data_IF_589543555911
#
_entry.id   IF_589543555911
#
_cell.length_a   1.000
_cell.length_b   1.000
_cell.length_c   1.000
_cell.angle_alpha   90.00
_cell.angle_beta   90.00
_cell.angle_gamma   90.00
#
_symmetry.space_group_name_H-M   'P 1'
#
loop_
_entity.id
_entity.type
_entity.pdbx_description
1 polymer ?
#
# COMPACT_ATOMS: atom_id res chain seq x y z
N UNK A 1 -19.93 12.89 5.23
CA UNK A 1 -20.04 12.08 5.72
C UNK A 1 -21.13 11.88 6.74
N UNK A 2 -21.41 12.96 7.37
CA UNK A 2 -22.41 12.51 8.46
C UNK A 2 -23.88 12.86 7.61
N UNK A 3 -24.56 12.82 6.49
CA UNK A 3 -25.83 12.72 5.64
C UNK A 3 -26.40 11.49 6.29
N UNK A 4 -27.84 11.28 6.05
CA UNK A 4 -28.66 10.15 5.65
C UNK A 4 -28.17 9.34 5.06
N UNK A 5 -27.92 9.23 3.90
CA UNK A 5 -27.76 9.44 2.62
C UNK A 5 -26.08 8.34 2.62
N UNK A 6 -25.54 8.92 3.61
CA UNK A 6 -24.09 8.49 3.96
C UNK A 6 -24.27 7.36 4.56
N UNK A 7 -25.23 7.62 5.80
CA UNK A 7 -25.29 6.41 6.80
C UNK A 7 -25.69 5.18 6.11
N UNK A 8 -26.45 4.98 5.47
CA UNK A 8 -27.25 4.32 4.65
C UNK A 8 -26.85 3.16 3.62
N UNK A 9 -25.85 4.26 3.15
CA UNK A 9 -25.13 3.49 1.58
C UNK A 9 -23.92 3.32 1.75
N UNK A 10 -23.41 2.39 1.78
CA UNK A 10 -21.47 2.31 1.56
C UNK A 10 -21.29 2.74 0.29
N UNK A 11 -21.67 3.09 -0.97
CA UNK A 11 -21.07 3.52 -2.28
C UNK A 11 -21.39 4.70 -2.08
N UNK A 12 -22.26 5.73 -1.09
CA UNK A 12 -22.22 6.97 -1.31
C UNK A 12 -21.19 7.50 -0.37
N UNK A 13 -20.55 6.30 0.46
CA UNK A 13 -19.72 6.69 1.88
C UNK A 13 -18.30 6.66 0.93
N UNK A 14 -17.94 5.59 0.48
CA UNK A 14 -17.01 5.47 -0.69
C UNK A 14 -16.77 6.67 -1.58
N UNK A 15 -17.68 7.09 -2.68
CA UNK A 15 -17.82 8.31 -3.56
C UNK A 15 -17.07 9.35 -2.50
N UNK A 16 -17.72 9.59 -1.43
CA UNK A 16 -17.43 10.74 -0.34
C UNK A 16 -16.14 10.64 -0.11
N UNK A 17 -15.39 9.36 0.28
CA UNK A 17 -13.88 9.42 0.51
C UNK A 17 -13.14 9.60 -0.54
N UNK A 18 -13.35 8.97 -1.56
CA UNK A 18 -12.98 8.51 -3.11
C UNK A 18 -12.41 10.25 -3.83
N UNK A 19 -13.86 10.93 -3.46
CA UNK A 19 -13.54 12.96 -3.49
C UNK A 19 -12.25 13.49 -2.82
N UNK A 20 -12.33 13.10 -2.36
CA UNK A 20 -11.47 13.42 -1.07
C UNK A 20 -9.86 13.32 -1.42
N UNK A 21 -9.53 12.03 -2.40
CA UNK A 21 -8.13 12.04 -3.10
C UNK A 21 -8.38 13.17 -4.27
N UNK A 22 -9.18 13.37 -4.71
CA UNK A 22 -8.49 14.20 -5.76
C UNK A 22 -8.91 15.83 -5.27
N UNK A 23 -9.30 16.20 -4.14
CA UNK A 23 -9.03 17.47 -3.41
C UNK A 23 -7.90 17.24 -3.10
N UNK A 24 -7.01 16.48 -2.54
CA UNK A 24 -5.51 16.53 -1.81
C UNK A 24 -4.44 16.60 -3.09
N UNK A 25 -4.57 15.82 -4.71
CA UNK A 25 -3.99 16.18 -5.30
C UNK A 25 -3.99 17.38 -5.96
N UNK A 26 -4.98 17.58 -6.32
CA UNK A 26 -5.33 19.12 -6.79
C UNK A 26 -5.03 20.43 -6.32
N UNK A 27 -5.33 20.12 -4.67
CA UNK A 27 -4.81 21.20 -4.02
C UNK A 27 -3.27 21.23 -3.84
N UNK A 28 -2.59 20.31 -3.72
CA UNK A 28 -1.22 19.72 -3.82
C UNK A 28 -0.21 20.66 -4.87
N UNK A 29 -1.17 20.60 -6.27
CA UNK A 29 -0.63 21.44 -7.52
C UNK A 29 -0.23 22.81 -7.50
N UNK A 30 -1.21 23.57 -6.52
CA UNK A 30 -1.07 25.21 -6.47
C UNK A 30 0.05 25.21 -5.47
N UNK A 31 0.89 24.58 -4.48
CA UNK A 31 1.84 24.95 -3.76
C UNK A 31 2.87 24.54 -4.55
N UNK A 32 3.08 23.40 -5.72
CA UNK A 32 3.74 23.49 -6.89
C UNK A 32 3.74 24.11 -7.84
N UNK A 33 3.25 24.41 -8.08
CA UNK A 33 2.64 24.99 -9.58
C UNK A 33 3.73 26.28 -9.76
N UNK A 34 3.84 26.87 -9.02
CA UNK A 34 4.95 27.97 -9.11
C UNK A 34 6.06 27.90 -9.77
N UNK A 35 7.10 26.82 -9.80
CA UNK A 35 8.27 26.45 -9.85
C UNK A 35 7.94 25.42 -10.62
N UNK A 36 7.63 24.36 -11.66
CA UNK A 36 7.36 22.76 -12.29
C UNK A 36 6.83 22.71 -13.01
N UNK A 37 5.49 23.46 -13.33
CA UNK A 37 4.98 23.54 -14.60
C UNK A 37 5.15 23.66 -15.82
N UNK A 38 6.67 23.76 -16.32
CA UNK A 38 7.20 23.60 -17.85
C UNK A 38 7.63 22.26 -18.15
N UNK A 39 7.91 21.05 -17.54
CA UNK A 39 8.59 20.02 -17.72
C UNK A 39 7.78 18.69 -18.28
N UNK A 40 6.65 18.43 -17.29
CA UNK A 40 6.28 17.19 -17.37
C UNK A 40 5.03 17.31 -17.10
N UNK A 41 4.24 17.21 -18.13
CA UNK A 41 2.35 16.60 -18.40
C UNK A 41 2.53 15.55 -19.28
N UNK A 42 3.00 13.92 -19.05
CA UNK A 42 2.54 13.04 -20.02
C UNK A 42 1.40 12.60 -18.94
N UNK A 43 0.40 12.76 -20.08
CA UNK A 43 -1.02 12.22 -19.76
C UNK A 43 -0.74 10.73 -19.94
N UNK A 44 -1.10 9.75 -18.96
CA UNK A 44 -1.33 8.35 -18.96
C UNK A 44 -2.75 8.53 -19.22
N UNK A 45 -3.29 7.69 -20.40
CA UNK A 45 -5.21 7.48 -20.93
C UNK A 45 -5.75 6.92 -19.78
N UNK A 46 -7.07 7.39 -19.38
CA UNK A 46 -7.96 6.88 -18.86
C UNK A 46 -9.48 6.97 -19.54
N UNK A 47 -10.07 5.70 -20.16
CA UNK A 47 -10.64 6.20 -21.01
C UNK A 47 -12.27 5.88 -20.40
N UNK A 48 -13.31 7.14 -20.93
CA UNK A 48 -14.43 7.40 -20.52
C UNK A 48 -15.52 6.52 -21.69
N UNK A 49 -16.39 5.45 -21.26
CA UNK A 49 -17.24 5.30 -21.95
C UNK A 49 -18.22 6.37 -22.01
N UNK A 50 -17.49 6.98 -23.64
CA UNK A 50 -18.61 7.88 -24.02
C UNK A 50 -19.42 7.08 -25.40
N UNK A 51 -20.02 6.34 -25.42
CA UNK A 51 -20.45 5.71 -26.05
C UNK A 51 -21.95 6.18 -26.68
N UNK A 52 -22.56 7.24 -27.86
CA UNK A 52 -23.07 7.93 -28.31
C UNK A 52 -23.15 9.12 -28.98
N UNK A 53 -22.75 9.23 -30.15
CA UNK A 53 -22.98 10.77 -31.19
C UNK A 53 -24.21 11.06 -31.24
N UNK A 54 -24.64 12.32 -30.01
CA UNK A 54 -25.41 13.17 -30.07
C UNK A 54 -25.45 13.83 -31.76
N UNK A 55 -26.23 13.91 -32.15
CA UNK A 55 -27.34 14.53 -33.64
C UNK A 55 -28.12 15.27 -32.80
N UNK A 56 -27.58 16.62 -32.97
CA UNK A 56 -28.14 17.82 -32.06
C UNK A 56 -29.55 17.99 -32.69
N UNK A 57 -30.42 18.12 -31.63
CA UNK A 57 -32.21 18.32 -32.09
C UNK A 57 -32.18 19.73 -31.06
N UNK A 58 -32.75 20.67 -32.21
CA UNK A 58 -32.93 21.95 -31.41
C UNK A 58 -34.21 21.99 -30.51
N UNK A 59 -33.82 22.02 -29.24
CA UNK A 59 -34.39 22.51 -28.00
C UNK A 59 -34.33 21.60 -26.88
N UNK A 60 -32.70 22.01 -25.98
CA UNK A 60 -32.53 21.88 -25.16
C UNK A 60 -32.64 23.32 -24.26
N UNK A 61 -32.92 23.40 -22.83
CA UNK A 61 -32.49 24.63 -21.98
C UNK A 61 -31.48 24.39 -21.83
N UNK A 62 -30.57 26.09 -21.72
CA UNK A 62 -29.25 26.11 -21.59
C UNK A 62 -28.77 25.80 -20.46
N UNK A 63 -28.10 24.74 -20.74
CA UNK A 63 -27.12 24.16 -19.63
C UNK A 63 -26.43 25.10 -18.70
N UNK A 64 -26.99 25.02 -17.20
CA UNK A 64 -25.93 25.75 -16.52
C UNK A 64 -24.79 26.40 -16.68
N UNK A 65 -24.41 27.87 -16.69
CA UNK A 65 -22.48 27.87 -16.86
C UNK A 65 -21.58 27.21 -16.70
N UNK A 66 -20.47 26.65 -17.46
CA UNK A 66 -19.39 26.21 -17.51
C UNK A 66 -18.73 27.15 -16.42
N UNK A 67 -18.39 26.32 -15.24
CA UNK A 67 -18.01 27.20 -13.81
C UNK A 67 -16.94 27.31 -14.19
N UNK A 68 -16.52 28.65 -14.34
CA UNK A 68 -15.20 29.03 -14.37
C UNK A 68 -14.60 28.53 -13.67
N UNK A 69 -12.83 28.86 -14.24
CA UNK A 69 -11.70 28.43 -13.54
C UNK A 69 -11.31 29.29 -12.53
N UNK A 70 -11.34 30.46 -12.22
CA UNK A 70 -11.40 31.22 -10.76
C UNK A 70 -13.10 30.60 -9.67
N UNK A 71 -14.08 30.34 -10.77
CA UNK A 71 -14.79 29.91 -9.23
C UNK A 71 -13.96 28.31 -8.50
N UNK A 72 -13.68 27.59 -9.36
CA UNK A 72 -13.44 26.35 -9.13
C UNK A 72 -11.58 26.40 -8.10
N UNK A 73 -10.90 27.48 -8.48
CA UNK A 73 -9.71 27.83 -7.97
C UNK A 73 -10.11 28.66 -6.64
N UNK A 74 -11.12 29.29 -6.17
CA UNK A 74 -11.52 29.64 -5.13
C UNK A 74 -11.95 28.43 -4.29
N UNK A 75 -12.75 27.82 -4.68
CA UNK A 75 -13.29 26.61 -4.10
C UNK A 75 -12.04 25.63 -3.03
N UNK A 76 -11.28 25.60 -4.30
CA UNK A 76 -9.87 25.13 -3.52
C UNK A 76 -8.94 25.36 -2.83
N UNK A 77 -9.09 26.79 -3.10
CA UNK A 77 -8.13 27.14 -1.77
C UNK A 77 -8.95 27.66 -0.47
N UNK A 78 -10.53 27.80 -0.33
CA UNK A 78 -11.24 26.91 1.12
C UNK A 78 -11.17 26.08 1.64
N UNK A 79 -11.18 24.97 0.72
CA UNK A 79 -11.03 23.93 0.99
C UNK A 79 -9.33 23.10 1.56
N UNK A 80 -8.77 23.76 0.45
CA UNK A 80 -7.42 23.77 1.71
C UNK A 80 -7.25 24.05 2.69
N UNK A 81 -7.85 25.62 2.87
CA UNK A 81 -7.18 26.44 3.99
C UNK A 81 -8.45 25.94 5.47
N UNK A 82 -9.25 25.04 4.86
CA UNK A 82 -10.42 23.99 6.21
C UNK A 82 -9.14 22.65 6.16
N UNK A 83 -8.65 22.00 5.36
CA UNK A 83 -7.86 20.71 5.60
C UNK A 83 -6.59 21.53 6.79
N UNK A 84 -6.26 22.57 6.37
CA UNK A 84 -4.85 23.20 6.96
C UNK A 84 -5.40 23.54 8.79
N UNK A 85 -6.88 23.79 8.85
CA UNK A 85 -7.36 24.48 10.09
C UNK A 85 -6.42 24.05 11.27
N UNK A 86 -6.69 24.67 12.16
CA UNK A 86 -6.13 24.03 13.94
C UNK A 86 -7.36 24.05 14.62
N UNK A 87 -7.34 22.46 15.99
CA UNK A 87 -6.22 21.62 15.61
C UNK A 87 -7.41 20.10 15.30
N UNK A 88 -6.67 19.28 15.43
CA UNK A 88 -6.04 18.47 14.34
C UNK A 88 -7.25 18.57 12.82
N UNK A 89 -6.75 18.29 11.66
CA UNK A 89 -7.94 18.80 10.72
C UNK A 89 -8.78 17.30 10.78
N UNK A 90 -9.63 17.60 11.69
CA UNK A 90 -11.06 17.13 11.31
C UNK A 90 -11.33 16.43 10.61
N UNK A 91 -11.31 17.38 9.31
CA UNK A 91 -12.54 17.14 8.05
C UNK A 91 -11.27 15.48 7.41
N UNK A 92 -10.26 15.74 7.47
CA UNK A 92 -8.81 14.82 7.26
C UNK A 92 -9.27 13.50 7.87
N UNK A 93 -9.29 14.10 9.13
CA UNK A 93 -9.33 12.19 10.33
C UNK A 93 -10.91 11.78 10.27
N UNK A 94 -11.67 12.74 9.90
CA UNK A 94 -13.12 12.01 9.95
C UNK A 94 -12.79 10.88 7.87
N UNK A 95 -11.88 11.54 7.18
CA UNK A 95 -12.38 10.20 6.01
C UNK A 95 -11.33 9.49 6.89
N UNK A 96 -10.12 9.69 7.19
CA UNK A 96 -9.52 8.75 7.56
C UNK A 96 -10.04 7.55 8.50
N UNK A 97 -10.69 8.33 9.46
CA UNK A 97 -11.62 7.08 9.95
C UNK A 97 -12.28 6.06 9.36
N UNK A 98 -12.40 6.64 8.31
CA UNK A 98 -13.69 5.35 7.56
C UNK A 98 -12.63 4.40 7.24
N UNK A 99 -11.37 3.86 7.87
CA UNK A 99 -10.26 2.67 7.73
C UNK A 99 -11.22 1.85 8.85
N UNK A 100 -12.19 1.98 9.59
CA UNK A 100 -12.75 1.07 10.58
C UNK A 100 -14.29 1.00 9.96
N UNK A 101 -14.38 1.51 8.90
CA UNK A 101 -15.95 1.17 8.13
C UNK A 101 -16.77 -0.64 8.04
N UNK A 102 -17.80 -0.98 8.61
CA UNK A 102 -18.12 -2.40 8.14
C UNK A 102 -17.71 -2.75 6.84
N UNK A 103 -17.71 -1.38 5.62
CA UNK A 103 -17.70 -2.04 4.07
C UNK A 103 -16.02 -1.71 3.66
N UNK A 104 -15.88 -3.23 3.01
CA UNK A 104 -14.05 -3.11 2.66
C UNK A 104 -13.98 -2.19 1.76
N UNK A 105 -14.90 -1.50 0.38
CA UNK A 105 -14.51 -0.89 -0.25
C UNK A 105 -14.11 0.22 0.13
N UNK A 106 -15.39 0.67 1.06
CA UNK A 106 -15.37 2.24 1.52
C UNK A 106 -13.84 2.29 2.50
N UNK A 107 -13.04 0.97 3.55
CA UNK A 107 -11.70 0.96 3.72
C UNK A 107 -10.75 0.90 2.96
N UNK A 108 -10.79 0.83 1.32
CA UNK A 108 -10.14 0.51 0.16
C UNK A 108 -9.83 2.16 -0.10
N UNK A 109 -11.42 2.88 -0.06
CA UNK A 109 -11.09 4.19 -0.47
C UNK A 109 -9.96 4.88 0.42
N UNK A 110 -10.78 4.87 1.99
CA UNK A 110 -9.80 5.47 3.08
C UNK A 110 -8.26 5.00 2.69
N UNK A 111 -8.07 4.06 2.91
CA UNK A 111 -6.17 3.52 2.16
C UNK A 111 -6.12 4.65 1.21
N UNK A 112 -6.85 4.53 0.16
CA UNK A 112 -6.32 5.34 -1.00
C UNK A 112 -6.26 6.58 -0.82
N UNK A 113 -7.14 7.32 0.20
CA UNK A 113 -7.32 8.80 0.52
C UNK A 113 -5.40 9.07 1.55
N UNK A 114 -5.40 7.75 2.26
CA UNK A 114 -4.40 7.85 3.09
C UNK A 114 -3.00 7.69 2.79
N UNK A 115 -2.89 7.02 1.68
CA UNK A 115 -1.63 6.96 0.93
C UNK A 115 -1.34 7.91 0.13
N UNK A 116 -2.65 8.84 -0.72
CA UNK A 116 -2.10 9.65 -1.78
C UNK A 116 -1.88 10.79 -0.50
N UNK A 117 -2.39 11.27 0.97
CA UNK A 117 -1.95 12.43 1.58
C UNK A 117 -0.53 12.13 1.83
N UNK A 118 -0.68 10.83 2.29
CA UNK A 118 0.99 10.29 2.58
C UNK A 118 2.48 11.40 1.32
N UNK A 119 1.48 10.83 0.60
CA UNK A 119 2.53 11.19 -0.84
C UNK A 119 2.80 12.32 -1.33
N UNK A 120 1.45 13.08 -1.45
CA UNK A 120 1.66 14.85 -1.81
C UNK A 120 1.57 15.54 -0.44
N UNK A 121 1.10 15.60 0.97
CA UNK A 121 0.82 16.15 1.83
C UNK A 121 1.20 15.73 2.96
N UNK A 122 2.24 15.20 3.23
CA UNK A 122 2.85 14.49 4.31
C UNK A 122 2.97 15.38 5.48
N UNK A 123 2.92 16.66 5.59
CA UNK A 123 2.45 17.62 6.68
C UNK A 123 1.59 18.18 7.31
N UNK A 124 0.53 17.33 6.89
CA UNK A 124 -0.81 17.33 7.11
C UNK A 124 -1.50 15.89 7.64
N UNK A 125 -0.79 14.96 7.15
CA UNK A 125 -0.62 13.29 7.65
C UNK A 125 -0.28 13.13 8.40
N UNK A 126 0.85 13.96 9.01
CA UNK A 126 2.36 13.61 10.10
C UNK A 126 1.51 14.00 11.33
N UNK A 127 0.99 14.86 11.81
CA UNK A 127 -0.27 14.99 12.86
C UNK A 127 -1.00 13.91 13.32
N UNK A 128 -1.70 13.42 12.65
CA UNK A 128 -3.01 12.17 12.36
C UNK A 128 -2.53 10.96 12.91
N UNK A 129 -0.75 10.47 12.35
CA UNK A 129 -1.06 9.10 12.44
C UNK A 129 -1.10 8.76 13.71
N UNK A 130 -0.74 9.41 14.63
CA UNK A 130 -0.86 8.75 15.97
C UNK A 130 -2.03 9.51 16.91
N UNK A 131 -2.49 10.01 16.13
CA UNK A 131 -4.17 10.62 17.04
C UNK A 131 -5.11 9.36 17.35
N UNK A 132 -5.87 9.31 18.42
CA UNK A 132 -6.84 8.65 18.68
C UNK A 132 -7.65 9.28 17.47
N UNK A 133 -8.91 8.42 16.99
CA UNK A 133 -9.73 8.81 15.76
C UNK A 133 -10.41 9.32 17.14
N UNK A 134 -11.65 8.63 17.74
CA UNK A 134 -12.07 9.32 18.68
C UNK A 134 -11.38 9.71 19.93
N UNK A 135 -11.34 10.58 20.65
CA UNK A 135 -10.90 11.17 21.77
C UNK A 135 -11.28 10.68 23.04
N UNK A 136 -12.99 10.67 22.69
CA UNK A 136 -13.95 10.41 23.41
C UNK A 136 -13.71 9.00 24.21
N UNK A 137 -13.36 8.35 23.28
CA UNK A 137 -12.86 6.88 23.59
C UNK A 137 -12.08 6.44 24.12
N UNK A 138 -12.17 5.77 25.32
CA UNK A 138 -10.73 5.24 26.12
C UNK A 138 -10.07 4.10 25.29
N UNK A 139 -9.23 3.67 24.65
CA UNK A 139 -8.45 3.20 23.74
C UNK A 139 -8.75 3.18 22.57
N UNK A 140 -9.24 4.86 21.48
CA UNK A 140 -9.53 4.53 20.33
C UNK A 140 -8.24 4.33 19.51
N UNK A 141 -8.43 3.39 18.44
CA UNK A 141 -7.30 2.79 17.63
C UNK A 141 -7.33 4.27 17.50
N UNK A 142 -5.80 4.42 16.78
CA UNK A 142 -4.58 5.30 16.38
C UNK A 142 -5.41 5.17 14.45
N UNK A 143 -4.80 5.81 13.60
CA UNK A 143 -5.17 6.06 12.29
C UNK A 143 -3.84 4.65 11.85
N UNK A 144 -2.62 4.82 12.81
CA UNK A 144 -1.32 3.96 12.06
C UNK A 144 -1.88 2.30 12.21
N UNK A 145 -2.42 2.26 13.99
CA UNK A 145 -2.69 0.92 14.07
C UNK A 145 -4.25 0.96 13.42
N UNK A 146 -5.34 1.18 12.87
CA UNK A 146 -6.12 0.85 11.83
C UNK A 146 -5.49 0.68 10.84
N UNK A 147 -4.31 1.27 10.02
CA UNK A 147 -3.50 0.75 8.84
C UNK A 147 -2.79 -0.67 9.22
N UNK A 148 -2.30 -0.79 10.18
CA UNK A 148 -1.86 -2.41 10.47
C UNK A 148 -2.82 -3.32 10.61
N UNK A 149 -4.45 -3.02 11.34
CA UNK A 149 -4.90 -4.03 11.16
C UNK A 149 -5.47 -4.11 10.05
N UNK A 150 -5.47 -3.32 8.46
CA UNK A 150 -5.86 -3.93 7.74
C UNK A 150 -4.64 -4.58 6.69
N UNK A 151 -3.82 -4.78 7.22
CA UNK A 151 -2.42 -6.07 6.56
C UNK A 151 -2.58 -7.49 7.09
N UNK A 152 -3.49 -7.47 7.76
CA UNK A 152 -4.41 -8.80 8.27
C UNK A 152 -4.47 -9.75 7.67
N UNK A 153 -4.25 -11.16 7.18
CA UNK A 153 -5.59 -11.46 6.76
C UNK A 153 -6.96 -12.33 7.24
N UNK A 154 -8.08 -12.18 6.66
CA UNK A 154 -9.10 -12.01 6.83
C UNK A 154 -9.83 -13.58 6.63
N UNK A 155 -10.18 -14.62 7.32
CA UNK A 155 -10.31 -15.70 7.08
C UNK A 155 -11.77 -15.57 6.12
N UNK A 156 -12.74 -14.51 7.28
CA UNK A 156 -14.16 -14.31 6.68
C UNK A 156 -14.25 -13.78 4.97
N UNK A 157 -13.22 -13.35 4.62
CA UNK A 157 -13.57 -12.69 3.07
C UNK A 157 -12.91 -13.78 2.31
N UNK A 158 -11.72 -15.69 2.73
CA UNK A 158 -11.48 -16.09 1.84
C UNK A 158 -12.71 -17.52 1.49
N UNK A 159 -12.80 -17.43 0.25
CA UNK A 159 -14.02 -18.44 -0.15
C UNK A 159 -13.41 -19.44 -0.96
N UNK A 160 -13.85 -20.96 -0.66
CA UNK A 160 -13.41 -21.89 -1.92
C UNK A 160 -14.71 -21.80 -2.92
N UNK A 161 -13.92 -21.43 -4.67
CA UNK A 161 -14.56 -21.32 -5.51
C UNK A 161 -14.26 -22.87 -5.92
N UNK A 162 -15.24 -23.46 -6.42
CA UNK A 162 -15.31 -24.69 -7.23
C UNK A 162 -14.99 -24.69 -8.38
N UNK A 163 -14.42 -25.42 -9.14
CA UNK A 163 -13.61 -25.11 -10.58
C UNK A 163 -13.77 -26.35 -11.49
N UNK A 164 -14.91 -27.16 -11.27
CA UNK A 164 -14.90 -28.57 -11.61
C UNK A 164 -14.68 -29.02 -10.57
N UNK A 165 -13.41 -30.22 -10.98
CA UNK A 165 -12.82 -30.76 -10.24
C UNK A 165 -11.63 -30.36 -9.20
N UNK A 166 -11.72 -28.84 -9.26
CA UNK A 166 -10.39 -28.35 -9.05
C UNK A 166 -10.85 -27.02 -7.93
N UNK A 167 -10.01 -27.03 -6.37
CA UNK A 167 -10.82 -25.85 -5.59
C UNK A 167 -9.58 -24.98 -5.77
N UNK A 168 -10.40 -23.77 -5.86
CA UNK A 168 -9.21 -22.13 -5.77
C UNK A 168 -9.92 -21.49 -4.81
N UNK A 169 -9.11 -21.20 -3.53
CA UNK A 169 -9.59 -20.43 -2.80
C UNK A 169 -9.20 -18.75 -3.32
N UNK A 170 -10.26 -17.76 -3.28
CA UNK A 170 -10.06 -16.48 -3.62
C UNK A 170 -10.00 -15.72 -2.25
N UNK A 171 -9.24 -14.70 -2.36
CA UNK A 171 -9.25 -13.82 -0.96
C UNK A 171 -9.59 -12.39 -1.45
N UNK A 172 -10.97 -12.18 -1.43
CA UNK A 172 -11.87 -10.85 -1.43
C UNK A 172 -11.03 -9.85 -0.63
N UNK A 173 -9.93 -10.44 0.16
CA UNK A 173 -9.23 -9.03 1.09
C UNK A 173 -8.03 -8.69 0.40
N UNK A 174 -7.72 -9.33 -0.44
CA UNK A 174 -6.34 -9.54 -0.78
C UNK A 174 -5.66 -8.13 -1.34
N UNK A 175 -6.57 -7.34 -2.17
CA UNK A 175 -6.43 -6.28 -3.07
C UNK A 175 -6.34 -5.12 -2.26
N UNK A 176 -7.05 -4.83 -0.57
CA UNK A 176 -6.98 -4.18 0.39
C UNK A 176 -5.81 -4.74 1.25
N UNK A 177 -5.01 -5.80 1.38
CA UNK A 177 -4.40 -5.76 1.96
C UNK A 177 -2.83 -5.94 1.16
N UNK A 178 -2.79 -5.84 -0.07
CA UNK A 178 -1.87 -4.54 -0.87
C UNK A 178 -1.83 -3.46 -0.93
N UNK A 179 -2.83 -2.54 -0.82
CA UNK A 179 -3.40 -1.20 -0.72
C UNK A 179 -2.48 -1.02 0.46
N UNK A 180 -2.85 -1.69 1.46
CA UNK A 180 -2.20 -1.22 2.99
C UNK A 180 -0.56 -1.17 3.16
N UNK A 181 -0.18 -2.26 2.58
CA UNK A 181 0.89 -2.61 2.52
C UNK A 181 1.86 -1.26 1.37
N UNK A 182 1.39 -1.16 1.12
CA UNK A 182 1.51 0.06 -0.37
C UNK A 182 1.81 1.46 0.37
N UNK A 183 0.57 1.76 0.98
CA UNK A 183 0.75 2.69 2.41
C UNK A 183 1.54 2.58 2.41
N UNK A 184 1.92 1.73 3.66
CA UNK A 184 2.93 1.63 4.12
C UNK A 184 4.18 1.73 3.49
N UNK A 185 4.66 1.66 2.76
CA UNK A 185 6.24 1.87 1.71
C UNK A 185 5.88 3.50 2.29
N UNK A 186 5.09 3.81 1.31
CA UNK A 186 5.19 5.53 1.33
C UNK A 186 5.40 6.00 3.00
N UNK A 187 4.83 5.75 3.99
CA UNK A 187 4.90 6.16 4.86
C UNK A 187 6.47 6.28 5.65
N UNK A 188 6.74 4.91 5.44
CA UNK A 188 8.30 4.20 5.54
C UNK A 188 9.44 5.54 5.46
N UNK A 189 9.30 6.11 3.83
CA UNK A 189 9.95 7.19 3.23
C UNK A 189 9.32 8.71 3.46
N UNK A 190 8.20 8.92 3.89
CA UNK A 190 7.59 10.19 3.52
C UNK A 190 7.87 10.45 5.33
N UNK A 191 7.50 9.39 6.13
CA UNK A 191 6.96 9.74 7.62
C UNK A 191 7.66 9.03 8.66
N UNK A 192 9.04 8.95 8.88
CA UNK A 192 9.78 7.50 9.34
C UNK A 192 9.81 8.18 10.86
N UNK A 193 9.73 9.18 11.13
CA UNK A 193 9.56 9.93 12.50
C UNK A 193 8.75 9.77 13.03
N UNK A 194 7.43 9.64 12.50
CA UNK A 194 6.00 9.11 13.34
C UNK A 194 5.85 7.63 13.13
N UNK A 195 6.93 7.04 12.75
CA UNK A 195 6.86 5.04 12.91
C UNK A 195 7.46 4.78 14.05
N UNK A 196 6.82 3.98 14.99
CA UNK A 196 7.34 2.70 16.03
C UNK A 196 7.82 2.16 15.36
N UNK A 197 9.21 1.77 14.92
CA UNK A 197 9.51 1.04 14.04
C UNK A 197 9.62 -0.47 14.63
N UNK A 198 9.64 -0.59 15.64
CA UNK A 198 9.25 -2.39 16.46
C UNK A 198 7.62 -2.31 15.80
N UNK A 199 6.85 -1.73 15.97
CA UNK A 199 5.62 -2.15 16.12
C UNK A 199 5.46 -2.55 14.16
N UNK A 200 6.08 -1.28 13.52
CA UNK A 200 5.87 -1.09 12.33
C UNK A 200 6.39 -2.61 11.73
N UNK A 201 7.24 -3.19 12.01
CA UNK A 201 8.27 -4.60 11.72
C UNK A 201 6.89 -5.88 11.76
N UNK A 202 6.13 -5.54 13.16
CA UNK A 202 4.93 -7.15 13.06
C UNK A 202 4.12 -7.41 11.82
N UNK A 203 3.49 -6.01 11.21
CA UNK A 203 3.11 -6.52 10.05
C UNK A 203 4.13 -6.87 8.42
N UNK A 204 4.87 -6.52 8.50
CA UNK A 204 5.94 -6.83 7.90
C UNK A 204 6.15 -8.19 8.00
N UNK A 205 6.54 -8.63 9.32
CA UNK A 205 7.28 -10.08 9.02
C UNK A 205 5.80 -10.96 9.11
N UNK A 206 4.64 -10.69 9.15
CA UNK A 206 3.74 -11.60 8.87
C UNK A 206 3.17 -11.14 7.17
N UNK A 207 3.32 -9.92 6.85
CA UNK A 207 3.59 -10.36 4.90
C UNK A 207 4.39 -10.78 4.70
N UNK A 208 5.37 -11.31 5.05
CA UNK A 208 6.51 -12.68 4.68
C UNK A 208 5.98 -14.16 4.56
N UNK A 209 4.62 -14.20 5.09
CA UNK A 209 3.93 -15.32 4.97
C UNK A 209 2.74 -14.98 4.09
N UNK A 210 2.27 -14.23 3.49
CA UNK A 210 0.95 -13.91 2.58
C UNK A 210 1.51 -14.07 1.43
N UNK A 211 0.84 -13.46 -0.10
CA UNK A 211 0.66 -13.24 -1.46
C UNK A 211 1.89 -12.63 -1.47
N UNK A 212 2.46 -13.63 -3.03
CA UNK A 212 4.06 -13.38 -3.59
C UNK A 212 3.98 -11.58 -3.33
N UNK A 213 3.04 -11.02 -4.20
CA UNK A 213 3.33 -9.57 -4.07
C UNK A 213 3.89 -8.43 -2.68
N UNK A 214 2.85 -9.41 -1.68
CA UNK A 214 2.73 -8.54 -0.77
C UNK A 214 4.27 -8.91 0.17
N UNK A 215 4.75 -10.21 -0.50
CA UNK A 215 6.18 -10.41 0.44
C UNK A 215 6.97 -10.01 -0.50
N UNK A 216 7.24 -9.50 -1.50
CA UNK A 216 7.86 -8.54 -2.35
C UNK A 216 7.87 -7.13 -1.82
N UNK A 217 7.10 -6.82 -1.45
CA UNK A 217 6.96 -5.43 -0.40
C UNK A 217 7.57 -5.27 0.55
N UNK A 218 7.07 -6.34 1.01
CA UNK A 218 7.67 -6.33 2.57
C UNK A 218 9.23 -6.97 2.63
N UNK A 219 10.05 -7.68 1.34
CA UNK A 219 11.41 -7.38 1.39
C UNK A 219 11.82 -6.40 1.51
N UNK A 220 10.89 -5.09 0.12
CA UNK A 220 11.53 -4.10 -0.20
C UNK A 220 11.62 -2.81 1.48
N UNK A 221 10.68 -3.37 1.84
CA UNK A 221 10.63 -2.26 3.39
C UNK A 221 11.82 -3.08 4.42
N UNK A 222 12.15 -4.03 4.54
CA UNK A 222 13.01 -4.27 5.93
C UNK A 222 14.09 -4.18 4.87
N UNK A 223 14.47 -4.58 3.61
CA UNK A 223 15.79 -4.06 2.99
C UNK A 223 16.22 -2.13 3.61
N UNK A 224 14.90 -1.51 3.20
CA UNK A 224 15.04 -0.35 3.50
C UNK A 224 15.52 0.42 5.16
N UNK A 225 14.34 -0.56 5.97
CA UNK A 225 14.48 -0.34 7.45
C UNK A 225 16.14 -0.90 8.01
N UNK A 226 16.75 -2.13 7.75
CA UNK A 226 17.80 -2.13 7.60
C UNK A 226 18.92 -1.39 7.67
N UNK A 227 18.63 -0.54 6.91
CA UNK A 227 20.05 0.57 6.50
C UNK A 227 19.89 1.71 7.71
N UNK A 228 18.22 2.00 8.27
CA UNK A 228 18.00 2.91 8.92
C UNK A 228 17.75 2.75 9.98
N UNK A 229 17.35 1.63 10.73
CA UNK A 229 17.28 1.14 12.26
C UNK A 229 17.85 -0.06 12.30
N UNK A 230 19.20 -0.64 11.80
CA UNK A 230 19.51 -1.74 12.20
C UNK A 230 19.19 -2.89 13.44
N UNK A 231 19.03 -2.20 14.36
CA UNK A 231 18.96 -2.85 15.66
C UNK A 231 18.07 -3.25 16.04
N UNK A 232 16.89 -2.68 15.55
CA UNK A 232 15.44 -3.12 15.75
C UNK A 232 15.10 -4.43 14.86
N UNK A 233 15.67 -4.59 13.28
CA UNK A 233 15.72 -5.76 12.41
C UNK A 233 16.57 -7.09 13.33
N UNK A 234 17.87 -6.59 14.04
CA UNK A 234 18.52 -7.31 15.25
C UNK A 234 17.84 -7.93 15.94
N UNK A 235 17.29 -6.78 16.89
CA UNK A 235 15.82 -7.85 18.05
C UNK A 235 14.75 -8.51 17.64
N UNK A 236 14.09 -7.96 16.24
CA UNK A 236 13.35 -9.11 15.51
C UNK A 236 14.11 -10.49 14.55
N UNK A 237 15.36 -10.93 14.93
CA UNK A 237 15.98 -11.32 13.78
C UNK A 237 15.35 -12.96 13.88
N UNK A 238 14.99 -13.27 15.11
CA UNK A 238 14.65 -14.84 15.17
C UNK A 238 13.01 -14.73 14.96
N UNK A 239 12.19 -13.80 14.42
CA UNK A 239 10.97 -13.94 14.37
C UNK A 239 11.19 -13.34 12.51
N UNK A 240 11.64 -12.80 12.21
CA UNK A 240 12.36 -12.63 10.59
C UNK A 240 12.86 -14.01 9.98
N UNK A 241 13.56 -15.02 10.99
CA UNK A 241 14.47 -16.42 10.38
C UNK A 241 13.64 -16.86 9.92
N UNK A 242 12.39 -17.24 10.91
CA UNK A 242 11.39 -18.54 10.25
C UNK A 242 10.86 -18.18 8.85
N UNK A 243 9.81 -16.93 7.85
CA UNK A 243 9.63 -17.01 7.59
C UNK A 243 10.80 -17.15 5.99
N UNK A 244 12.18 -16.73 6.49
CA UNK A 244 12.97 -16.42 5.47
C UNK A 244 13.72 -17.15 4.79
N UNK A 245 13.64 -18.59 6.47
CA UNK A 245 13.89 -19.53 6.04
C UNK A 245 13.15 -20.91 5.22
N UNK A 246 11.99 -20.85 5.42
CA UNK A 246 10.75 -21.37 4.75
C UNK A 246 10.66 -20.78 2.83
N UNK A 247 11.40 -19.75 2.74
CA UNK A 247 11.86 -19.33 0.90
C UNK A 247 13.11 -19.97 0.55
N UNK A 248 13.90 -19.92 1.87
CA UNK A 248 15.32 -20.17 1.19
C UNK A 248 15.05 -22.21 0.72
N UNK A 249 14.15 -22.82 1.81
CA UNK A 249 14.03 -24.48 1.47
C UNK A 249 12.91 -24.59 0.66
N UNK A 250 12.71 -23.52 0.31
CA UNK A 250 11.20 -23.89 -0.46
C UNK A 250 12.24 -24.69 -2.34
N UNK A 251 11.49 -26.02 -2.36
CA UNK A 251 12.01 -26.52 -3.92
C UNK A 251 10.78 -26.78 -4.43
N UNK A 252 11.06 -26.53 -6.28
CA UNK A 252 10.08 -26.35 -7.38
C UNK A 252 9.66 -27.93 -7.05
N UNK A 253 8.23 -27.83 -7.46
CA UNK A 253 7.37 -29.18 -7.76
C UNK A 253 7.43 -29.55 -9.00
N UNK A 254 7.46 -30.86 -9.23
CA UNK A 254 7.26 -31.31 -10.65
C UNK A 254 6.23 -31.08 -11.82
N UNK A 255 5.20 -30.46 -11.18
CA UNK A 255 4.01 -30.34 -12.00
C UNK A 255 3.88 -28.34 -12.14
N UNK A 256 5.15 -27.61 -11.45
CA UNK A 256 4.81 -26.28 -11.88
C UNK A 256 5.04 -25.62 -13.61
N UNK A 257 4.29 -25.12 -13.72
CA UNK A 257 4.66 -23.98 -14.80
C UNK A 257 5.87 -22.79 -14.74
N UNK A 258 6.62 -22.79 -15.93
CA UNK A 258 7.77 -21.81 -15.90
C UNK A 258 7.48 -20.65 -15.28
N UNK A 259 6.16 -19.86 -14.81
CA UNK A 259 5.91 -18.83 -14.52
C UNK A 259 6.16 -19.14 -13.10
N UNK A 260 5.46 -20.16 -12.06
CA UNK A 260 5.68 -20.65 -10.70
C UNK A 260 6.76 -20.62 -10.61
N UNK A 261 7.99 -21.53 -11.09
CA UNK A 261 9.41 -21.61 -10.69
C UNK A 261 9.85 -20.15 -10.95
N UNK A 262 9.77 -19.16 -11.88
CA UNK A 262 10.07 -17.87 -11.54
C UNK A 262 9.67 -17.09 -10.98
N UNK A 263 8.68 -16.97 -10.46
CA UNK A 263 8.08 -16.55 -9.13
C UNK A 263 9.01 -17.07 -7.47
N UNK A 264 8.82 -18.17 -7.83
CA UNK A 264 9.85 -18.35 -6.21
C UNK A 264 11.68 -18.70 -6.42
N UNK A 265 11.77 -18.21 -7.58
CA UNK A 265 13.37 -18.06 -7.89
C UNK A 265 13.39 -16.53 -7.48
N UNK A 266 12.12 -15.71 -7.62
CA UNK A 266 12.41 -14.12 -7.48
C UNK A 266 12.12 -13.77 -6.19
N UNK A 267 11.50 -15.22 -5.50
CA UNK A 267 11.26 -14.77 -3.63
C UNK A 267 12.63 -15.26 -3.05
N UNK A 268 13.13 -16.51 -3.70
CA UNK A 268 14.50 -17.10 -3.43
C UNK A 268 15.29 -15.78 -3.05
N UNK A 269 15.81 -14.99 -4.39
CA UNK A 269 16.83 -14.14 -4.62
C UNK A 269 16.32 -12.80 -3.25
N UNK A 270 15.23 -11.93 -3.49
CA UNK A 270 14.78 -11.16 -2.54
C UNK A 270 15.07 -11.02 -0.70
N UNK A 271 14.72 -12.51 -0.69
CA UNK A 271 15.66 -13.11 0.47
C UNK A 271 17.12 -13.25 1.03
N UNK A 272 17.73 -13.80 0.12
CA UNK A 272 18.90 -13.60 0.21
C UNK A 272 19.42 -12.26 -0.15
N UNK A 273 19.11 -11.33 -0.76
CA UNK A 273 19.49 -9.92 -0.99
C UNK A 273 19.28 -9.14 0.89
N UNK A 274 17.86 -9.72 1.43
CA UNK A 274 17.74 -9.20 2.60
C UNK A 274 18.93 -9.75 3.86
N UNK A 275 19.14 -10.89 3.48
CA UNK A 275 19.94 -11.52 4.27
C UNK A 275 21.50 -11.01 4.43
N UNK A 276 21.60 -10.90 3.29
CA UNK A 276 22.73 -9.98 2.51
C UNK A 276 23.17 -8.90 3.28
N UNK A 277 22.44 -8.11 3.20
CA UNK A 277 22.13 -7.09 3.59
C UNK A 277 22.02 -6.84 5.44
N UNK A 278 20.99 -7.99 5.95
CA UNK A 278 21.84 -7.93 7.32
C UNK A 278 23.22 -8.14 7.73
N UNK A 279 24.24 -8.58 7.16
CA UNK A 279 25.26 -8.35 7.49
C UNK A 279 25.97 -7.23 8.12
N UNK A 280 25.40 -5.92 7.16
CA UNK A 280 25.82 -4.89 7.72
C UNK A 280 25.48 -4.54 9.03
N UNK A 281 24.95 -5.23 9.61
CA UNK A 281 24.49 -4.78 11.09
C UNK A 281 25.65 -5.23 11.69
N UNK A 282 25.72 -4.39 13.07
CA UNK A 282 27.19 -4.32 13.82
C UNK A 282 26.57 -5.87 14.82
N UNK A 283 27.43 -7.13 15.15
CA UNK A 283 27.76 -7.90 15.97
C UNK A 283 26.59 -8.70 15.63
N UNK A 284 25.94 -8.77 14.21
CA UNK A 284 24.82 -9.60 13.54
C UNK A 284 25.57 -11.35 13.56
N UNK A 285 26.75 -11.30 13.83
CA UNK A 285 27.34 -12.51 13.52
C UNK A 285 26.86 -13.54 14.58
N UNK A 286 26.88 -12.85 16.07
CA UNK A 286 26.37 -13.39 17.46
C UNK A 286 25.29 -13.67 17.37
N UNK A 287 24.36 -12.91 16.66
CA UNK A 287 22.86 -13.77 16.70
C UNK A 287 22.96 -14.85 16.05
N UNK A 288 22.65 -16.20 16.36
CA UNK A 288 22.04 -17.71 16.08
C UNK A 288 21.36 -17.42 15.16
N UNK A 289 20.22 -16.83 15.12
CA UNK A 289 19.00 -17.08 13.95
C UNK A 289 19.43 -16.54 12.99
N UNK A 290 20.07 -15.65 13.01
CA UNK A 290 20.84 -15.00 11.88
C UNK A 290 22.22 -16.12 11.16
N UNK A 291 22.69 -16.38 12.16
CA UNK A 291 24.02 -17.50 11.52
C UNK A 291 23.60 -18.76 11.06
N UNK A 292 22.05 -18.90 11.65
CA UNK A 292 21.75 -20.22 11.02
C UNK A 292 20.95 -20.15 9.07
N UNK A 293 20.27 -19.04 9.08
CA UNK A 293 20.09 -18.34 7.58
C UNK A 293 21.27 -18.46 7.10
N UNK A 294 22.52 -17.77 7.54
CA UNK A 294 23.65 -18.10 6.42
C UNK A 294 24.54 -19.73 6.12
N UNK A 295 23.85 -20.31 7.26
CA UNK A 295 24.40 -21.85 7.10
C UNK A 295 23.18 -22.69 6.49
N UNK A 296 22.15 -22.11 6.18
CA UNK A 296 20.97 -22.82 5.54
C UNK A 296 21.70 -22.22 3.93
N UNK A 297 22.31 -20.93 3.81
CA UNK A 297 22.76 -20.54 2.32
C UNK A 297 23.49 -21.54 2.05
N UNK A 298 24.99 -21.53 2.91
CA UNK A 298 26.17 -22.14 2.45
C UNK A 298 25.72 -23.36 2.03
N UNK A 299 24.88 -24.24 2.90
CA UNK A 299 24.49 -25.90 2.29
C UNK A 299 24.02 -26.16 0.87
N UNK A 300 23.40 -25.13 0.34
CA UNK A 300 22.94 -24.84 -0.90
C UNK A 300 24.10 -24.74 -1.83
N UNK A 301 25.20 -25.05 -2.72
CA UNK A 301 25.37 -24.42 -3.49
C UNK A 301 25.08 -23.27 -4.74
N UNK A 302 23.70 -23.75 -5.14
CA UNK A 302 22.84 -22.72 -5.96
C UNK A 302 22.36 -21.50 -5.13
N UNK A 303 22.15 -21.42 -3.78
CA UNK A 303 22.03 -20.24 -3.17
C UNK A 303 23.19 -19.54 -2.88
N UNK A 304 24.00 -19.90 -2.54
CA UNK A 304 26.17 -19.85 -1.79
C UNK A 304 25.89 -18.96 -3.46
N UNK A 305 26.17 -19.06 -4.25
CA UNK A 305 26.51 -18.22 -5.75
C UNK A 305 25.74 -17.54 -5.67
N UNK A 306 24.23 -17.09 -5.67
CA UNK A 306 23.85 -15.74 -6.11
C UNK A 306 23.84 -15.03 -4.57
N UNK A 307 24.26 -15.69 -3.29
CA UNK A 307 24.68 -15.03 -1.90
C UNK A 307 26.11 -13.85 -2.39
N UNK A 308 26.86 -14.83 -2.44
CA UNK A 308 28.36 -14.62 -2.98
C UNK A 308 28.46 -13.49 -4.05
N UNK A 309 27.57 -13.56 -4.81
CA UNK A 309 27.58 -12.45 -6.05
C UNK A 309 26.79 -11.02 -5.19
N UNK A 310 25.96 -11.41 -4.85
CA UNK A 310 25.17 -10.08 -3.98
C UNK A 310 26.01 -9.60 -2.86
N UNK A 311 26.87 -9.96 -2.19
CA UNK A 311 27.80 -9.33 -1.44
C UNK A 311 28.99 -9.13 -1.98
N UNK A 312 29.01 -9.40 -3.26
CA UNK A 312 30.21 -8.47 -4.51
C UNK A 312 29.67 -7.35 -4.72
N UNK A 313 29.06 -7.55 -5.23
CA UNK A 313 28.07 -6.23 -6.26
C UNK A 313 28.10 -4.89 -5.30
N UNK A 314 27.73 -5.31 -3.89
CA UNK A 314 27.45 -4.46 -2.80
C UNK A 314 25.79 -4.45 -3.00
N UNK A 315 25.60 -4.02 -1.65
CA UNK A 315 23.82 -3.72 -1.39
C UNK A 315 23.28 -2.66 -1.72
N UNK A 316 23.70 -2.19 -3.22
CA UNK A 316 23.27 -1.39 -3.95
C UNK A 316 21.49 -1.25 -4.66
N UNK A 317 20.78 -0.27 -4.01
CA UNK A 317 19.81 0.19 -4.07
C UNK A 317 19.02 0.68 -5.33
N UNK A 318 19.39 -0.37 -6.60
CA UNK A 318 18.86 0.34 -7.40
C UNK A 318 18.40 -0.80 -8.80
N UNK A 319 18.39 -1.97 -8.92
CA UNK A 319 17.93 -3.20 -9.63
C UNK A 319 16.43 -3.62 -9.19
N UNK A 320 15.78 -3.54 -8.26
CA UNK A 320 14.60 -3.94 -8.23
C UNK A 320 13.76 -3.05 -8.12
N UNK A 321 13.30 -2.05 -9.24
CA UNK A 321 12.17 -1.56 -9.81
C UNK A 321 11.42 -2.32 -9.85
N UNK A 322 10.29 -2.68 -9.23
CA UNK A 322 9.26 -3.38 -8.84
C UNK A 322 8.30 -2.84 -10.20
N UNK A 323 8.09 -3.17 -11.03
CA UNK A 323 7.06 -2.67 -11.89
C UNK A 323 5.59 -1.88 -10.97
N UNK A 324 5.41 -0.63 -11.32
CA UNK A 324 3.99 -0.77 -10.82
C UNK A 324 2.98 -1.89 -10.54
N UNK A 325 2.61 -1.84 -9.60
CA UNK A 325 1.37 -2.76 -9.50
C UNK A 325 0.71 -2.91 -10.39
N UNK A 326 0.52 -3.47 -11.88
CA UNK A 326 -0.10 -4.09 -12.28
C UNK A 326 -1.64 -4.15 -12.03
N UNK A 327 -2.70 -3.19 -11.52
CA UNK A 327 -4.25 -3.72 -11.10
C UNK A 327 -4.57 -5.03 -12.12
N UNK A 328 -4.35 -6.03 -11.88
CA UNK A 328 -5.34 -7.24 -12.30
C UNK A 328 -6.65 -6.96 -12.24
N UNK A 329 -7.41 -5.60 -12.32
CA UNK A 329 -8.81 -5.88 -12.39
C UNK A 329 -8.61 -6.06 -13.54
N UNK A 330 -9.29 -7.60 -13.48
CA UNK A 330 -10.09 -8.54 -14.47
C UNK A 330 -10.84 -7.68 -14.60
N UNK A 331 -11.65 -7.36 -15.82
CA UNK A 331 -12.96 -6.59 -15.45
C UNK A 331 -14.11 -7.47 -15.31
N UNK A 332 -14.66 -7.46 -14.19
CA UNK A 332 -15.96 -8.48 -13.37
C UNK A 332 -16.96 -8.01 -14.62
N UNK A 333 -16.87 -8.74 -15.44
CA UNK A 333 -18.35 -7.88 -16.18
C UNK A 333 -19.56 -8.79 -15.47
N UNK A 334 -19.90 -7.29 -14.61
CA UNK A 334 -21.21 -7.35 -13.83
C UNK A 334 -22.34 -7.15 -14.79
N UNK A 335 -23.11 -7.56 -15.60
CA UNK A 335 -24.14 -7.87 -16.96
C UNK A 335 -25.42 -7.07 -15.80
N UNK A 336 -25.24 -5.58 -15.89
CA UNK A 336 -26.59 -5.11 -15.27
C UNK A 336 -27.31 -5.32 -16.33
N UNK A 337 -28.56 -5.93 -15.96
CA UNK A 337 -29.67 -6.01 -17.07
C UNK A 337 -30.56 -4.73 -16.35
N UNK A 338 -30.83 -3.50 -17.22
CA UNK A 338 -31.79 -2.84 -16.53
C UNK A 338 -32.91 -2.72 -16.20
#
# INVERSE_FOLDING_TARGET
LNSPEASSSPLVRCTLVSAVKFILIVTDLDATAQAQLIGQTRLEHMDWPSGQGAVPLPSDPPVPATVTSEAFSTVLTEVDAVLRSDPPAQPLLDFLSRLADPDILVRRAALSVLNTAVHHRPSLVRPLLNVPIDAAVSHSPTVLKLLYAETAIRPELIREVEMGPFKHKEDDGLDLRKYAFECMSTLLETCLDKLVVAEFLEPLIEGLKDHTDIKLLSYQMLQQISCIRPLEISAKMDALAAPLKTVLLSKPKEDWVKQEMEKMQELSRCAICLIARFKSIDDIDKNRSYSDLVRTIEADPSLKAIYMTVLANGPDSSSVTYPPYKRNVQPSTVTYVV
#
